data_IF_385829393796
#
_entry.id   IF_385829393796
#
_cell.length_a   1.000
_cell.length_b   1.000
_cell.length_c   1.000
_cell.angle_alpha   90.00
_cell.angle_beta   90.00
_cell.angle_gamma   90.00
#
_symmetry.space_group_name_H-M   'P 1'
#
loop_
_entity.id
_entity.type
_entity.pdbx_description
1 polymer ?
#
# COMPACT_ATOMS: atom_id res chain seq x y z
N UNK A 1 -16.41 -17.83 21.80
CA UNK A 1 -15.49 -17.55 22.47
C UNK A 1 -14.56 -16.77 21.96
N UNK A 2 -14.18 -15.37 22.36
CA UNK A 2 -13.19 -14.60 21.60
C UNK A 2 -11.60 -14.74 21.78
N UNK A 3 -11.05 -15.20 20.72
CA UNK A 3 -9.73 -15.71 20.86
C UNK A 3 -9.02 -14.23 20.83
N UNK A 4 -8.06 -14.91 22.38
CA UNK A 4 -6.52 -13.59 22.48
C UNK A 4 -5.68 -14.18 21.10
N UNK A 5 -5.52 -13.34 20.25
CA UNK A 5 -4.84 -13.99 19.04
C UNK A 5 -3.48 -13.09 19.10
N UNK A 6 -2.38 -13.70 19.40
CA UNK A 6 -1.08 -12.93 19.17
C UNK A 6 0.36 -13.52 18.85
N UNK A 7 -0.52 -14.20 17.27
CA UNK A 7 0.46 -14.94 15.99
C UNK A 7 0.79 -13.26 15.01
N UNK A 8 0.43 -12.55 14.80
CA UNK A 8 0.88 -11.29 14.16
C UNK A 8 -0.05 -10.21 14.68
N UNK A 9 0.42 -8.97 14.28
CA UNK A 9 -0.46 -7.98 13.84
C UNK A 9 -1.30 -7.70 12.91
N UNK A 10 -1.32 -8.62 11.63
CA UNK A 10 -1.84 -8.86 10.71
C UNK A 10 -3.08 -9.41 10.46
N UNK A 11 -3.66 -10.06 11.85
CA UNK A 11 -4.88 -10.74 11.99
C UNK A 11 -5.44 -9.25 12.11
N UNK A 12 -5.45 -8.35 12.40
CA UNK A 12 -6.23 -7.09 12.28
C UNK A 12 -7.57 -6.92 11.65
N UNK A 13 -8.74 -6.67 11.71
CA UNK A 13 -9.69 -6.54 11.19
C UNK A 13 -10.28 -5.19 11.06
N UNK A 14 -10.56 -4.45 9.64
CA UNK A 14 -11.36 -3.33 9.79
C UNK A 14 -12.20 -2.96 10.26
N UNK A 15 -12.26 -1.29 11.40
CA UNK A 15 -13.04 -1.52 12.09
C UNK A 15 -14.12 -0.73 11.16
N UNK A 16 -15.25 -0.34 11.97
CA UNK A 16 -16.75 -0.05 11.55
C UNK A 16 -16.54 1.22 10.25
N UNK A 17 -15.72 2.20 10.98
CA UNK A 17 -15.73 3.25 10.54
C UNK A 17 -14.85 3.00 8.67
N UNK A 18 -13.37 2.65 9.00
CA UNK A 18 -12.73 1.66 8.13
C UNK A 18 -13.83 1.19 7.09
N UNK A 19 -14.67 0.36 7.25
CA UNK A 19 -15.83 -0.62 6.28
C UNK A 19 -16.45 0.50 5.82
N UNK A 20 -17.07 1.29 5.99
CA UNK A 20 -17.84 2.57 5.53
C UNK A 20 -17.34 3.55 4.73
N UNK A 21 -15.83 3.93 5.30
CA UNK A 21 -14.85 4.65 3.96
C UNK A 21 -14.70 3.81 3.07
N UNK A 22 -14.24 3.19 3.28
CA UNK A 22 -14.36 1.81 1.92
C UNK A 22 -14.88 1.76 1.09
N UNK A 23 -16.53 1.14 1.35
CA UNK A 23 -17.95 1.66 0.59
C UNK A 23 -17.98 2.59 0.10
N UNK A 24 -18.02 3.96 0.67
CA UNK A 24 -17.91 5.13 -0.07
C UNK A 24 -17.44 5.60 -0.85
N UNK A 25 -16.01 4.95 -1.14
CA UNK A 25 -14.79 5.53 -1.44
C UNK A 25 -15.21 5.63 -3.39
N UNK A 26 -14.93 6.98 -3.67
CA UNK A 26 -14.72 7.46 -4.97
C UNK A 26 -13.87 6.46 -5.82
N UNK A 27 -14.16 5.19 -6.87
CA UNK A 27 -13.19 4.41 -7.50
C UNK A 27 -13.30 4.99 -8.80
N UNK A 28 -11.78 4.45 -9.63
CA UNK A 28 -11.83 4.33 -10.79
C UNK A 28 -10.94 3.34 -11.40
N UNK A 29 -10.54 3.55 -12.59
CA UNK A 29 -9.48 2.46 -13.17
C UNK A 29 -7.98 3.08 -12.78
N UNK A 30 -7.86 2.62 -11.97
CA UNK A 30 -6.20 2.73 -11.51
C UNK A 30 -5.12 2.64 -12.86
N UNK A 31 -5.31 1.66 -13.69
CA UNK A 31 -4.18 1.43 -14.42
C UNK A 31 -4.25 2.89 -15.16
N UNK A 32 -5.21 3.97 -15.77
CA UNK A 32 -5.08 4.64 -16.51
C UNK A 32 -5.17 5.96 -15.56
N UNK A 33 -4.87 5.47 -14.04
CA UNK A 33 -4.41 7.03 -12.88
C UNK A 33 -6.28 7.46 -12.72
N UNK A 34 -7.19 6.85 -12.89
CA UNK A 34 -8.46 7.71 -12.74
C UNK A 34 -8.92 7.22 -11.76
N UNK A 35 -8.62 6.71 -10.56
CA UNK A 35 -8.91 6.13 -9.13
C UNK A 35 -8.20 7.63 -8.22
N UNK A 36 -9.71 8.36 -8.15
CA UNK A 36 -8.97 9.19 -6.97
C UNK A 36 -8.84 8.92 -5.89
N UNK A 37 -9.02 7.78 -5.28
CA UNK A 37 -8.76 7.30 -3.68
C UNK A 37 -7.48 7.36 -3.35
N UNK A 38 -7.37 6.27 -4.92
CA UNK A 38 -5.44 5.70 -4.91
C UNK A 38 -4.80 6.92 -4.82
N UNK A 39 -4.98 8.23 -5.86
CA UNK A 39 -4.25 9.05 -5.90
C UNK A 39 -4.06 9.89 -4.60
N UNK A 40 -5.02 10.07 -3.78
CA UNK A 40 -5.25 10.83 -2.87
C UNK A 40 -4.13 9.87 -1.73
N UNK A 41 -4.53 8.90 -1.61
CA UNK A 41 -3.55 7.74 -0.97
C UNK A 41 -1.77 8.06 -1.23
N UNK A 42 -1.30 8.04 -2.46
CA UNK A 42 -0.49 7.81 -2.77
C UNK A 42 0.38 9.67 -3.16
N UNK A 43 -0.51 10.46 -3.15
CA UNK A 43 -0.25 11.76 -2.68
C UNK A 43 0.10 11.69 -1.21
N UNK A 44 -1.03 11.52 -0.36
CA UNK A 44 -1.00 11.60 1.15
C UNK A 44 0.23 11.13 1.74
N UNK A 45 0.78 9.67 1.14
CA UNK A 45 1.94 9.08 1.70
C UNK A 45 3.32 9.46 0.99
N UNK A 46 3.39 10.28 -0.24
CA UNK A 46 4.38 11.20 -0.64
C UNK A 46 4.99 12.30 0.63
N UNK A 47 3.93 12.86 0.64
CA UNK A 47 3.86 14.01 1.43
C UNK A 47 4.46 14.15 2.96
N UNK A 48 3.62 12.96 3.51
CA UNK A 48 4.26 11.97 4.79
C UNK A 48 5.78 11.56 4.98
N UNK A 49 6.38 11.31 4.07
CA UNK A 49 7.61 10.74 3.47
C UNK A 49 8.68 11.85 3.08
N UNK A 50 7.90 13.35 2.83
CA UNK A 50 9.03 14.41 1.99
C UNK A 50 9.59 14.01 0.95
N UNK A 51 8.32 12.79 0.05
CA UNK A 51 9.13 12.22 -1.11
C UNK A 51 7.94 12.75 -2.21
N UNK A 52 9.05 12.47 -3.56
CA UNK A 52 8.14 13.56 -4.87
C UNK A 52 6.69 12.18 -5.44
N UNK A 53 6.72 10.96 -4.71
CA UNK A 53 5.67 10.43 -5.51
C UNK A 53 5.37 8.92 -4.34
N UNK A 54 4.25 8.50 -4.01
CA UNK A 54 3.78 7.05 -3.82
C UNK A 54 3.34 6.40 -5.07
N UNK A 55 3.39 4.93 -4.41
CA UNK A 55 2.57 3.64 -4.93
C UNK A 55 2.06 3.13 -4.34
N UNK A 56 0.66 2.61 -4.42
CA UNK A 56 -0.29 1.90 -4.15
C UNK A 56 0.22 0.09 -4.57
N UNK A 57 0.20 -0.64 -3.57
CA UNK A 57 1.08 -1.77 -3.95
C UNK A 57 0.26 -2.61 -3.23
N UNK A 58 -0.48 -4.04 -3.55
CA UNK A 58 -1.26 -4.78 -2.97
C UNK A 58 -0.23 -6.04 -1.83
N UNK A 59 0.99 -5.33 -1.23
CA UNK A 59 1.29 -6.33 -0.30
C UNK A 59 2.86 -5.76 0.03
N UNK A 60 3.64 -5.37 1.06
CA UNK A 60 4.90 -5.06 1.17
C UNK A 60 5.69 -5.67 0.82
N UNK A 61 5.33 -7.26 0.32
CA UNK A 61 6.69 -8.27 -0.76
C UNK A 61 6.64 -7.86 -1.98
N UNK A 62 5.79 -7.18 -2.17
CA UNK A 62 5.45 -6.35 -3.92
C UNK A 62 5.73 -5.40 -3.38
N UNK A 63 5.66 -4.16 -2.41
CA UNK A 63 6.69 -3.41 -2.89
C UNK A 63 8.05 -3.41 -2.42
N UNK A 64 8.86 -4.27 -2.18
CA UNK A 64 9.85 -4.13 -1.81
C UNK A 64 10.63 -5.15 -3.14
N UNK A 65 9.75 -6.16 -3.91
CA UNK A 65 9.94 -6.83 -5.06
C UNK A 65 10.24 -5.00 -6.37
N UNK A 66 9.41 -4.69 -5.96
CA UNK A 66 9.39 -3.47 -7.45
C UNK A 66 10.19 -2.58 -7.01
N UNK A 67 10.72 -2.43 -5.84
CA UNK A 67 11.82 -1.34 -5.56
C UNK A 67 13.09 -1.71 -5.85
N UNK A 68 13.42 -3.45 -5.56
CA UNK A 68 14.56 -3.85 -6.27
C UNK A 68 15.22 -4.16 -7.30
N UNK A 69 13.55 -4.52 -8.18
CA UNK A 69 13.55 -3.97 -9.75
C UNK A 69 13.79 -2.62 -9.97
N UNK A 70 13.03 -1.58 -9.36
CA UNK A 70 13.64 -0.39 -9.93
C UNK A 70 14.90 0.15 -9.91
N UNK A 71 15.77 -0.40 -8.34
CA UNK A 71 17.26 0.15 -8.13
C UNK A 71 18.13 -0.99 -8.67
N UNK A 72 17.83 -1.84 -9.27
CA UNK A 72 18.62 -3.19 -9.49
C UNK A 72 18.87 -3.60 -10.96
N UNK A 73 19.67 -3.67 -12.02
CA UNK A 73 19.95 -4.77 -12.88
C UNK A 73 20.05 -6.18 -12.66
N UNK A 74 19.88 -6.43 -14.08
CA UNK A 74 20.60 -8.05 -13.81
C UNK A 74 22.07 -8.21 -13.81
N UNK A 75 22.39 -8.85 -12.49
CA UNK A 75 23.33 -8.87 -12.18
C UNK A 75 23.97 -8.31 -11.06
N UNK A 76 23.43 -7.31 -10.44
CA UNK A 76 23.86 -6.36 -9.30
C UNK A 76 23.37 -7.04 -8.16
N UNK A 77 24.20 -6.21 -7.22
CA UNK A 77 23.91 -6.82 -5.57
C UNK A 77 22.98 -5.97 -4.73
N UNK A 78 22.73 -6.50 -3.74
CA UNK A 78 21.73 -5.68 -2.73
C UNK A 78 22.22 -6.12 -1.71
N UNK A 79 22.85 -5.17 -1.08
CA UNK A 79 23.75 -5.73 0.52
C UNK A 79 21.64 -5.35 1.79
N UNK A 80 21.85 -6.45 1.95
CA UNK A 80 20.38 -6.73 3.17
C UNK A 80 20.50 -6.94 4.44
#
# INVERSE_FOLDING_TARGET
MKVIDLRSDTVTLPTPAMREAMYRAEVGDDVFGEDPTVNRLEEMAAERMGKEAGLFVVSGTMGNLVALLTHCQRGDEVIL
#
